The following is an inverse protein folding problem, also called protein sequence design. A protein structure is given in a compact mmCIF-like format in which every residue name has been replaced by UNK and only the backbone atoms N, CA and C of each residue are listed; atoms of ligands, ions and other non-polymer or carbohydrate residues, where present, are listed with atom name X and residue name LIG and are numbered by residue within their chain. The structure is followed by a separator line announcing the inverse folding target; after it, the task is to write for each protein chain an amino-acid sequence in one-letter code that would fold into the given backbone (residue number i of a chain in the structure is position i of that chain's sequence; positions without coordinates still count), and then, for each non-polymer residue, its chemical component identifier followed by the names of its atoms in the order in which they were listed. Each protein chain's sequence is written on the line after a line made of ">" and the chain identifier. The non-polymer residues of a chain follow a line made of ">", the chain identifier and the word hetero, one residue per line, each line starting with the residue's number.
data_IF_710726318259
#
_entry.id   IF_710726318259
#
_cell.length_a   1.000
_cell.length_b   1.000
_cell.length_c   1.000
_cell.angle_alpha   90.00
_cell.angle_beta   90.00
_cell.angle_gamma   90.00
#
_symmetry.space_group_name_H-M   'P 1'
#
loop_
_entity.id
_entity.type
_entity.pdbx_description
1 polymer ?
#
# COMPACT_ATOMS: atom_id res chain seq x y z
N UNK A 1 -0.52 12.74 -12.13
CA UNK A 1 -1.08 13.94 -12.19
C UNK A 1 -1.36 14.25 -11.23
N UNK A 2 -1.22 15.51 -10.53
CA UNK A 2 -0.77 16.00 -8.94
C UNK A 2 -2.46 16.09 -8.27
N UNK A 3 -2.67 15.46 -7.52
CA UNK A 3 -4.21 16.03 -6.74
C UNK A 3 -4.54 16.59 -5.66
N UNK A 4 -3.07 17.52 -6.01
CA UNK A 4 -2.83 19.02 -5.46
C UNK A 4 -3.24 20.41 -6.33
N UNK A 5 -3.76 20.00 -7.73
CA UNK A 5 -4.28 21.00 -8.27
C UNK A 5 -5.75 21.17 -8.59
N UNK A 6 -6.17 20.85 -6.80
CA UNK A 6 -7.71 20.81 -7.39
C UNK A 6 -8.42 22.05 -7.56
N UNK A 7 -7.97 23.01 -7.87
CA UNK A 7 -8.47 24.38 -8.42
C UNK A 7 -8.64 24.44 -9.72
N UNK A 8 -8.15 23.65 -10.87
CA UNK A 8 -8.26 23.35 -12.19
C UNK A 8 -9.30 22.63 -12.75
N UNK A 9 -10.12 22.23 -11.72
CA UNK A 9 -11.39 21.62 -12.34
C UNK A 9 -12.85 21.19 -11.48
N UNK A 10 -13.70 21.37 -12.04
CA UNK A 10 -14.78 21.03 -10.76
C UNK A 10 -15.40 19.91 -10.50
N UNK A 11 -14.85 18.99 -11.27
CA UNK A 11 -15.14 17.47 -11.06
C UNK A 11 -14.08 16.59 -10.98
N UNK A 12 -13.24 16.04 -10.69
CA UNK A 12 -11.60 15.10 -10.68
C UNK A 12 -11.41 13.71 -9.76
N UNK A 13 -11.16 13.33 -9.72
CA UNK A 13 -10.76 11.84 -9.94
C UNK A 13 -9.80 11.51 -8.37
N UNK A 14 -10.66 11.59 -7.29
CA UNK A 14 -9.79 11.89 -6.11
C UNK A 14 -9.24 10.16 -5.61
N UNK A 15 -8.30 10.04 -4.59
CA UNK A 15 -8.03 9.37 -3.83
C UNK A 15 -8.29 9.13 -2.47
N UNK A 16 -9.52 7.88 -2.23
CA UNK A 16 -10.70 7.29 -1.54
C UNK A 16 -10.38 7.69 0.41
N UNK A 17 -8.74 7.15 0.31
CA UNK A 17 -8.26 7.41 1.64
C UNK A 17 -7.47 8.63 1.82
N UNK A 18 -7.11 9.51 0.93
CA UNK A 18 -7.05 11.19 1.23
C UNK A 18 -8.27 11.49 1.26
N UNK A 19 -9.49 11.27 0.47
CA UNK A 19 -10.75 12.05 0.89
C UNK A 19 -10.98 12.11 2.32
N UNK A 20 -11.09 11.12 2.76
CA UNK A 20 -11.04 10.77 4.21
C UNK A 20 -10.31 11.19 5.21
N UNK A 21 -9.54 11.39 5.31
CA UNK A 21 -8.29 12.19 6.09
C UNK A 21 -8.69 13.35 5.62
N UNK A 22 -8.33 14.05 4.61
CA UNK A 22 -8.70 15.73 5.00
C UNK A 22 -10.39 16.09 4.82
N UNK A 23 -11.28 15.02 4.95
CA UNK A 23 -12.42 15.55 5.34
C UNK A 23 -12.18 15.17 7.26
N UNK A 24 -12.08 14.81 7.28
CA UNK A 24 -11.41 14.38 9.42
C UNK A 24 -10.46 15.21 9.73
N UNK A 25 -9.83 16.01 8.62
CA UNK A 25 -9.29 17.03 9.30
C UNK A 25 -9.75 18.71 8.91
N UNK A 26 -10.94 18.35 8.43
CA UNK A 26 -11.79 19.53 8.75
C UNK A 26 -11.95 19.96 7.14
N UNK A 27 -11.63 19.71 5.74
CA UNK A 27 -11.48 20.49 4.51
C UNK A 27 -13.45 20.26 4.44
N UNK A 28 -13.90 20.81 3.68
CA UNK A 28 -15.32 21.52 3.69
C UNK A 28 -15.37 21.65 2.17
N UNK A 29 -14.41 22.18 1.38
CA UNK A 29 -14.59 22.62 0.17
C UNK A 29 -14.96 21.15 -0.70
N UNK A 30 -14.30 20.05 -0.22
CA UNK A 30 -14.64 18.96 -1.16
C UNK A 30 -15.81 18.19 -0.85
N UNK A 31 -16.49 17.62 -2.02
CA UNK A 31 -17.44 16.67 -1.48
C UNK A 31 -17.72 15.05 -3.03
N UNK A 32 -17.36 14.34 -2.21
CA UNK A 32 -18.01 12.99 -3.23
C UNK A 32 -19.37 13.13 -3.61
N UNK A 33 -19.24 12.04 -4.73
CA UNK A 33 -20.14 12.04 -5.48
C UNK A 33 -20.10 10.22 -5.76
N UNK A 34 -21.36 9.54 -5.46
CA UNK A 34 -21.22 8.10 -5.35
C UNK A 34 -21.09 7.54 -7.16
N UNK A 35 -19.89 7.83 -7.63
CA UNK A 35 -18.98 7.04 -8.80
C UNK A 35 -18.08 6.60 -8.60
N UNK A 36 -18.09 5.71 -8.68
CA UNK A 36 -16.90 4.73 -8.41
C UNK A 36 -15.93 4.05 -9.71
N UNK A 37 -15.03 4.62 -9.60
CA UNK A 37 -14.28 4.59 -11.08
C UNK A 37 -13.08 3.68 -11.34
N UNK A 38 -12.78 2.98 -10.35
CA UNK A 38 -11.80 2.10 -10.47
C UNK A 38 -12.20 0.65 -9.27
N UNK A 39 -12.13 -0.54 -10.05
CA UNK A 39 -12.91 -1.64 -8.85
C UNK A 39 -11.67 -2.41 -9.33
N UNK A 40 -10.38 -2.80 -8.29
CA UNK A 40 -8.85 -3.76 -8.60
C UNK A 40 -8.96 -4.47 -7.60
N UNK A 41 -8.57 -5.75 -8.33
CA UNK A 41 -8.08 -6.55 -7.31
C UNK A 41 -6.82 -6.55 -6.39
N UNK A 42 -7.21 -6.58 -4.80
CA UNK A 42 -6.05 -5.66 -3.68
C UNK A 42 -4.88 -6.85 -3.41
N UNK A 43 -5.20 -8.19 -3.43
CA UNK A 43 -4.75 -9.50 -3.10
C UNK A 43 -3.60 -9.32 -4.00
N UNK A 44 -3.44 -9.25 -5.05
CA UNK A 44 -1.91 -9.23 -6.19
C UNK A 44 -1.12 -7.65 -5.85
N UNK A 45 -1.47 -7.05 -4.58
CA UNK A 45 -0.60 -5.71 -4.52
C UNK A 45 0.37 -6.26 -3.79
N UNK A 46 0.22 -7.31 -3.23
CA UNK A 46 1.31 -7.59 -2.08
C UNK A 46 2.56 -8.47 -2.78
N UNK A 47 4.08 -7.74 -3.14
CA UNK A 47 5.03 -8.38 -3.46
C UNK A 47 5.60 -8.65 -2.08
N UNK A 48 6.61 -9.66 -2.12
CA UNK A 48 7.36 -10.62 -1.09
C UNK A 48 8.61 -10.95 -1.71
N UNK A 49 9.95 -10.93 -0.55
CA UNK A 49 10.82 -11.42 -1.09
C UNK A 49 10.69 -13.39 -0.73
N UNK A 50 11.07 -14.06 -1.61
CA UNK A 50 10.62 -15.46 -1.53
C UNK A 50 11.81 -16.40 -0.27
N UNK A 51 12.77 -15.35 -0.39
CA UNK A 51 13.24 -16.71 0.89
C UNK A 51 12.64 -16.21 2.31
N UNK A 52 12.08 -14.84 2.45
CA UNK A 52 11.49 -14.46 3.96
C UNK A 52 10.05 -14.73 4.55
N UNK A 53 9.26 -14.85 3.43
CA UNK A 53 7.86 -14.98 3.25
C UNK A 53 7.38 -16.08 2.54
N UNK A 54 6.78 -16.92 2.52
CA UNK A 54 5.87 -17.72 2.16
C UNK A 54 4.43 -17.57 2.07
N UNK A 55 4.06 -17.51 3.05
CA UNK A 55 2.47 -17.44 3.29
C UNK A 55 1.96 -16.54 4.20
N UNK A 56 0.99 -15.55 4.17
CA UNK A 56 0.50 -14.44 4.95
C UNK A 56 0.78 -14.51 6.48
N UNK A 57 0.84 -15.12 7.00
CA UNK A 57 1.32 -15.89 8.39
C UNK A 57 2.36 -15.30 8.71
N UNK A 58 3.95 -15.84 7.51
CA UNK A 58 4.91 -14.97 8.21
C UNK A 58 5.44 -13.66 7.95
N UNK A 59 4.38 -13.03 7.81
CA UNK A 59 4.14 -11.35 7.36
C UNK A 59 4.42 -11.18 9.04
N UNK A 60 4.27 -11.84 10.06
CA UNK A 60 4.29 -11.44 11.63
C UNK A 60 5.81 -11.16 12.11
N UNK A 61 5.92 -10.16 12.59
CA UNK A 61 7.27 -9.94 12.88
C UNK A 61 7.81 -9.36 11.73
N UNK A 62 7.67 -8.89 10.86
CA UNK A 62 8.27 -8.82 9.43
C UNK A 62 8.04 -6.98 9.07
N UNK A 63 9.21 -6.65 7.92
CA UNK A 63 9.22 -5.41 7.57
C UNK A 63 8.52 -5.30 6.44
N UNK A 64 7.47 -4.41 6.63
CA UNK A 64 6.95 -4.26 5.09
C UNK A 64 6.62 -3.02 4.66
N UNK A 65 6.79 -2.64 3.16
CA UNK A 65 7.18 -1.23 2.87
C UNK A 65 5.88 -1.23 2.14
N UNK A 66 5.68 0.14 1.92
CA UNK A 66 4.51 1.24 1.52
C UNK A 66 4.88 2.38 0.90
N UNK A 67 4.30 2.54 0.07
CA UNK A 67 4.70 4.17 -0.61
C UNK A 67 4.51 5.17 0.25
N UNK A 68 2.96 5.34 0.62
CA UNK A 68 2.13 6.14 1.49
C UNK A 68 1.20 5.42 2.10
N UNK A 69 1.18 5.76 3.97
CA UNK A 69 0.24 5.22 4.97
C UNK A 69 -1.00 5.56 4.21
N UNK A 70 -1.29 6.76 4.10
CA UNK A 70 -2.83 7.03 3.65
C UNK A 70 -3.37 6.57 1.99
N UNK A 71 -2.71 6.36 1.38
CA UNK A 71 -3.35 5.64 -0.22
C UNK A 71 -3.71 4.13 0.31
N UNK A 72 -5.34 4.72 -0.52
CA UNK A 72 -6.11 4.11 -0.47
C UNK A 72 -5.78 2.29 -1.04
N UNK A 73 -5.27 2.18 -1.91
CA UNK A 73 -4.25 0.73 -2.02
C UNK A 73 -4.03 -0.05 -0.50
N UNK A 74 -3.03 0.47 -0.12
CA UNK A 74 -2.62 0.08 1.26
C UNK A 74 -3.75 0.05 2.18
N UNK A 75 -4.41 1.05 2.69
CA UNK A 75 -5.59 0.96 4.15
C UNK A 75 -6.66 -0.67 3.55
N UNK A 76 -6.75 -0.68 1.45
CA UNK A 76 -7.78 -1.90 1.64
C UNK A 76 -6.60 -3.22 1.55
N UNK A 77 -5.58 -3.07 1.51
CA UNK A 77 -4.33 -4.53 1.37
C UNK A 77 -4.25 -4.92 3.01
N UNK A 78 -4.16 -3.43 3.51
CA UNK A 78 -4.06 -3.63 5.51
C UNK A 78 -5.46 -4.35 6.00
N UNK A 79 -6.44 -3.64 6.02
CA UNK A 79 -7.79 -4.43 5.94
C UNK A 79 -8.06 -6.16 5.87
N UNK A 80 -7.63 -5.93 4.50
CA UNK A 80 -7.66 -7.91 4.23
C UNK A 80 -6.89 -8.74 4.73
N UNK A 81 -5.55 -8.06 5.01
CA UNK A 81 -4.23 -8.77 5.81
C UNK A 81 -5.14 -9.20 7.20
N UNK A 82 -5.58 -8.40 8.08
CA UNK A 82 -5.80 -8.48 8.75
C UNK A 82 -7.68 -9.14 9.36
N UNK A 83 -7.96 -9.52 8.36
CA UNK A 83 -9.53 -9.89 8.23
C UNK A 83 -9.29 -11.27 7.65
N UNK A 84 -8.28 -11.81 7.04
CA UNK A 84 -7.84 -13.15 6.42
C UNK A 84 -7.26 -14.06 7.29
N UNK A 85 -5.91 -12.64 7.77
CA UNK A 85 -4.59 -13.69 8.23
C UNK A 85 -4.98 -12.99 9.41
N UNK A 86 -5.51 -12.93 10.56
CA UNK A 86 -5.48 -12.21 11.44
C UNK A 86 -4.37 -10.90 11.50
N UNK A 87 -3.79 -10.61 10.98
CA UNK A 87 -2.06 -9.79 11.28
C UNK A 87 -2.85 -8.48 11.29
N UNK A 88 -2.32 -7.75 12.59
CA UNK A 88 -2.88 -6.58 13.16
C UNK A 88 -1.97 -5.94 12.68
N UNK A 89 -2.07 -4.43 12.72
CA UNK A 89 -1.56 -3.22 12.10
C UNK A 89 0.24 -3.13 13.17
N UNK A 90 0.13 -3.73 14.40
CA UNK A 90 1.33 -3.71 15.63
C UNK A 90 2.08 -4.89 15.27
N UNK A 91 1.48 -5.90 14.66
CA UNK A 91 2.29 -7.23 14.41
C UNK A 91 3.33 -7.26 13.07
N UNK A 92 3.58 -5.89 12.91
CA UNK A 92 4.95 -5.67 11.46
C UNK A 92 5.41 -4.54 12.11
N UNK A 93 6.48 -3.83 11.07
CA UNK A 93 7.13 -2.66 10.89
C UNK A 93 6.88 -2.19 9.61
N UNK A 94 6.41 -0.95 9.59
CA UNK A 94 5.99 -0.50 8.32
C UNK A 94 7.14 0.56 8.09
N UNK A 95 7.72 0.29 6.72
CA UNK A 95 8.73 1.02 6.00
C UNK A 95 8.21 1.91 5.23
N UNK A 96 7.97 3.33 5.24
CA UNK A 96 7.81 4.45 4.14
C UNK A 96 8.83 4.91 3.07
N UNK A 97 8.85 4.73 1.69
CA UNK A 97 9.62 5.08 0.89
C UNK A 97 9.33 4.74 -0.57
N UNK A 98 9.68 5.47 -1.53
CA UNK A 98 8.73 5.54 -2.94
C UNK A 98 9.60 4.20 -3.36
N UNK A 99 8.54 3.85 -4.73
CA UNK A 99 8.62 2.72 -5.20
C UNK A 99 9.90 2.24 -5.81
N UNK A 100 10.64 3.20 -6.88
CA UNK A 100 11.14 2.88 -7.76
C UNK A 100 12.13 4.44 -7.58
N UNK A 101 11.94 5.21 -7.18
CA UNK A 101 12.31 6.42 -6.54
C UNK A 101 12.51 7.01 -5.55
N UNK A 102 13.54 7.72 -5.28
CA UNK A 102 13.69 7.99 -4.03
C UNK A 102 12.75 9.63 -3.71
N UNK A 103 12.91 9.94 -2.41
CA UNK A 103 11.94 11.63 -1.87
C UNK A 103 10.44 10.99 -1.59
N UNK A 104 10.12 10.35 -2.10
CA UNK A 104 8.08 10.30 -1.87
C UNK A 104 8.14 10.63 -0.45
N UNK A 105 7.15 11.53 -0.30
CA UNK A 105 6.57 11.99 0.69
C UNK A 105 4.93 11.74 0.85
N UNK A 106 4.42 11.76 1.62
CA UNK A 106 3.25 11.33 2.14
C UNK A 106 2.47 12.90 1.77
N UNK A 107 1.01 12.58 0.41
CA UNK A 107 0.52 13.59 0.19
C UNK A 107 -0.96 14.37 1.01
N UNK A 108 -1.05 13.24 1.84
CA UNK A 108 -1.88 13.73 3.25
C UNK A 108 -1.36 13.43 4.21
N UNK A 109 -0.85 14.47 5.16
CA UNK A 109 -0.32 13.88 6.37
C UNK A 109 -1.23 13.13 7.51
N UNK A 110 -0.77 12.50 8.18
CA UNK A 110 -1.53 11.07 8.64
C UNK A 110 -0.92 10.42 10.00
N UNK A 111 -0.98 10.34 10.87
CA UNK A 111 -0.06 9.96 11.56
C UNK A 111 -0.92 8.46 12.64
N UNK A 112 0.11 6.96 12.12
CA UNK A 112 -0.58 5.88 12.25
C UNK A 112 -1.11 5.53 13.88
N UNK A 113 -1.81 4.62 13.98
CA UNK A 113 -2.71 4.64 15.35
C UNK A 113 -1.37 3.96 16.16
N UNK A 114 -1.69 4.67 17.35
CA UNK A 114 -1.13 3.84 18.99
C UNK A 114 -0.51 2.55 18.56
N UNK A 115 0.87 2.08 19.10
CA UNK A 115 1.52 1.36 19.06
C UNK A 115 1.79 0.34 17.35
N UNK A 116 1.36 1.51 16.75
CA UNK A 116 1.82 1.26 14.95
C UNK A 116 3.27 1.43 14.87
N UNK A 117 4.56 1.42 14.23
CA UNK A 117 5.77 1.88 13.87
C UNK A 117 5.52 2.05 12.47
N UNK A 118 6.18 3.07 12.05
CA UNK A 118 6.17 3.23 10.57
C UNK A 118 7.53 4.53 10.65
N UNK A 119 8.72 4.30 9.98
CA UNK A 119 9.93 4.14 9.28
C UNK A 119 9.85 4.90 8.24
N UNK A 120 10.97 5.93 8.12
CA UNK A 120 10.39 6.97 7.02
C UNK A 120 11.84 6.72 5.97
N UNK A 121 11.94 6.49 4.94
CA UNK A 121 13.26 7.10 4.20
C UNK A 121 12.83 7.65 3.04
N UNK A 122 14.07 8.71 3.00
CA UNK A 122 13.92 9.23 1.56
C UNK A 122 15.05 9.21 0.39
N UNK A 123 15.86 8.12 1.18
CA UNK A 123 17.45 8.31 0.72
C UNK A 123 17.31 6.65 -0.44
N UNK A 124 15.92 5.98 0.10
CA UNK A 124 16.09 4.96 -0.39
C UNK A 124 14.86 4.50 -1.14
N UNK A 125 14.81 3.15 -1.86
CA UNK A 125 13.26 2.59 -3.21
C UNK A 125 13.10 1.34 -2.10
N UNK A 126 11.66 1.14 -1.98
CA UNK A 126 10.72 -0.26 -2.05
C UNK A 126 11.52 -1.13 -2.33
N UNK A 127 11.90 -0.90 -3.93
CA UNK A 127 12.05 -1.64 -4.60
C UNK A 127 13.38 -2.91 -4.81
N UNK A 128 14.59 -1.71 -3.88
CA UNK A 128 16.07 -2.21 -3.71
C UNK A 128 15.82 -2.62 -2.06
N UNK A 129 15.17 -1.98 -1.40
CA UNK A 129 15.30 -2.81 0.03
C UNK A 129 14.21 -4.22 0.09
N UNK A 130 13.23 -4.20 -0.90
CA UNK A 130 13.11 -5.88 -1.06
C UNK A 130 13.98 -6.48 -1.65
N UNK A 131 14.37 -6.48 -2.58
CA UNK A 131 15.57 -6.92 -3.26
C UNK A 131 16.91 -6.96 -2.12
N UNK A 132 17.07 -6.83 -1.64
CA UNK A 132 18.23 -6.56 -0.68
C UNK A 132 17.93 -7.55 0.58
N UNK A 133 16.34 -7.71 0.59
CA UNK A 133 16.08 -8.47 1.99
C UNK A 133 15.89 -7.61 3.14
N UNK A 134 16.17 -6.21 2.89
CA UNK A 134 15.85 -4.74 4.25
C UNK A 134 13.91 -4.99 4.37
N UNK A 135 13.52 -5.08 3.71
CA UNK A 135 12.48 -5.59 4.07
C UNK A 135 11.43 -6.63 3.54
N UNK A 136 11.25 -7.14 4.17
CA UNK A 136 10.32 -8.88 3.51
C UNK A 136 9.04 -8.67 2.54
N UNK A 137 8.44 -7.78 2.45
CA UNK A 137 6.91 -7.55 1.98
C UNK A 137 7.34 -6.04 1.58
N UNK A 138 6.27 -5.65 0.63
CA UNK A 138 5.91 -4.56 -0.15
C UNK A 138 4.68 -4.48 -0.39
N UNK A 139 3.32 -3.92 -0.03
CA UNK A 139 2.02 -3.14 -0.24
C UNK A 139 2.45 -1.82 -1.47
N UNK A 140 2.07 -2.71 -2.59
CA UNK A 140 1.61 -1.08 -3.45
C UNK A 140 0.72 -1.37 -4.66
N UNK A 141 -0.19 -0.41 -5.44
CA UNK A 141 -0.92 -0.55 -6.38
C UNK A 141 -0.24 -0.65 -7.64
N UNK A 142 1.33 -0.63 -7.83
CA UNK A 142 2.03 -1.09 -9.30
C UNK A 142 3.21 -1.59 -8.40
N UNK A 143 3.32 -2.73 -9.22
CA UNK A 143 4.12 -3.89 -9.16
C UNK A 143 5.62 -3.47 -9.30
N UNK A 144 6.57 -3.47 -7.87
CA UNK A 144 7.84 -3.04 -8.06
C UNK A 144 8.43 -3.61 -9.26
N UNK A 145 9.12 -2.64 -10.17
CA UNK A 145 10.18 -3.07 -11.52
C UNK A 145 11.32 -4.21 -11.28
N UNK A 146 11.13 -4.82 -10.18
CA UNK A 146 12.20 -5.85 -9.89
C UNK A 146 11.35 -7.37 -10.40
N UNK A 147 9.96 -7.18 -9.61
CA UNK A 147 9.05 -8.37 -10.39
C UNK A 147 8.56 -8.45 -11.96
N UNK A 148 8.64 -6.83 -12.14
CA UNK A 148 8.31 -6.79 -13.85
C UNK A 148 9.53 -7.33 -14.78
N UNK A 149 10.73 -7.19 -14.37
CA UNK A 149 12.02 -7.57 -15.57
C UNK A 149 11.85 -8.89 -14.77
N UNK A 150 11.39 -9.65 -13.50
CA UNK A 150 11.04 -11.36 -13.71
C UNK A 150 12.11 -11.53 -12.70
N UNK A 151 12.65 -10.74 -11.83
CA UNK A 151 13.54 -11.18 -10.60
C UNK A 151 12.88 -12.19 -9.76
N UNK A 152 13.42 -13.38 -10.16
CA UNK A 152 13.26 -14.53 -8.88
C UNK A 152 13.66 -14.12 -7.64
N UNK A 153 14.22 -13.27 -7.20
CA UNK A 153 13.85 -12.91 -5.31
C UNK A 153 12.16 -12.80 -5.07
N UNK A 154 11.62 -12.18 -6.19
CA UNK A 154 10.56 -11.82 -5.63
C UNK A 154 9.43 -12.40 -6.56
N UNK A 155 8.22 -12.23 -5.44
CA UNK A 155 6.97 -13.02 -6.10
C UNK A 155 5.80 -12.07 -5.18
N UNK A 156 4.68 -12.51 -5.92
CA UNK A 156 3.19 -12.05 -5.12
C UNK A 156 3.06 -13.03 -4.02
N UNK A 157 2.82 -12.36 -2.95
CA UNK A 157 2.46 -13.29 -1.82
C UNK A 157 1.04 -14.32 -2.19
N UNK A 158 0.13 -13.97 -2.77
CA UNK A 158 -1.01 -14.96 -3.52
C UNK A 158 -0.93 -14.99 -4.88
N UNK A 159 -0.20 -15.95 -5.46
CA UNK A 159 -0.16 -16.65 -6.59
C UNK A 159 -1.24 -16.67 -7.32
N UNK A 160 -2.30 -17.23 -6.92
CA UNK A 160 -3.78 -17.06 -7.29
C UNK A 160 -4.75 -15.66 -6.89
N UNK A 161 -4.01 -14.92 -6.88
CA UNK A 161 -5.26 -13.85 -6.19
C UNK A 161 -5.90 -13.99 -7.47
N UNK A 162 -6.16 -13.54 -8.28
CA UNK A 162 -7.33 -14.12 -9.03
C UNK A 162 -8.41 -14.41 -8.81
N UNK A 163 -8.57 -15.63 -8.39
CA UNK A 163 -9.49 -16.70 -7.45
C UNK A 163 -9.64 -16.17 -6.49
N UNK A 164 -8.76 -15.76 -5.54
CA UNK A 164 -9.06 -15.38 -3.93
C UNK A 164 -9.99 -13.83 -3.89
N UNK A 165 -9.53 -13.35 -4.98
CA UNK A 165 -10.58 -12.16 -5.09
C UNK A 165 -12.28 -12.25 -5.71
N UNK A 166 -11.95 -13.41 -6.31
CA UNK A 166 -13.16 -13.60 -6.88
C UNK A 166 -14.11 -13.96 -5.61
N UNK A 167 -13.60 -14.67 -4.69
CA UNK A 167 -14.21 -15.48 -3.89
C UNK A 167 -14.57 -14.62 -2.79
N UNK A 168 -13.97 -13.77 -2.78
CA UNK A 168 -13.69 -12.27 -1.72
C UNK A 168 -15.01 -11.24 -1.85
N UNK A 169 -15.16 -11.33 -3.20
CA UNK A 169 -16.49 -10.65 -3.71
C UNK A 169 -17.81 -11.41 -3.99
N UNK A 170 -17.83 -12.51 -3.89
CA UNK A 170 -18.96 -13.77 -4.06
C UNK A 170 -19.82 -13.63 -2.76
#
# INVERSE_FOLDING_TARGET
>A
MNQADGDAADINEYNGGHYVVQKAHGREDITAIPVFLHRRFRHGFISVNRKTVRTPKDLAGKRIGVPEWAQTAGIYTRGLLAQQSGLGLGDVEWVQAGIHETGRQEEVAVNPPAGVTVVRYSDRTLNDMLLSGEIDAMISAHAPPSFEAGDRRIRRLFGDFMDIERRYWH
#
